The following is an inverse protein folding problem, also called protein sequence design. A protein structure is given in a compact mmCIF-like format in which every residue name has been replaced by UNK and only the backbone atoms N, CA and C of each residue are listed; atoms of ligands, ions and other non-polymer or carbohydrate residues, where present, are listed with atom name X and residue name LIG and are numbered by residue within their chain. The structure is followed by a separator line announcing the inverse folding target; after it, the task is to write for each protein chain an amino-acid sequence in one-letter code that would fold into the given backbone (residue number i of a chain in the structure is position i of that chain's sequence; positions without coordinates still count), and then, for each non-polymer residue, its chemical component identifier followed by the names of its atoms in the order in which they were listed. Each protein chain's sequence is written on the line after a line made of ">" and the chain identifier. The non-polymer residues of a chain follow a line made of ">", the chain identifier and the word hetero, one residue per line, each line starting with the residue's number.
data_IF_736896315397
#
_entry.id   IF_736896315397
#
_cell.length_a   1.000
_cell.length_b   1.000
_cell.length_c   1.000
_cell.angle_alpha   90.00
_cell.angle_beta   90.00
_cell.angle_gamma   90.00
#
_symmetry.space_group_name_H-M   'P 1'
#
loop_
_entity.id
_entity.type
_entity.pdbx_description
1 polymer ?
#
# COMPACT_ATOMS: atom_id res chain seq x y z
N UNK A 1 2.27 17.72 -9.45
CA UNK A 1 3.16 16.27 -10.29
C UNK A 1 3.55 14.87 -10.04
N UNK A 2 2.72 14.38 -10.99
CA UNK A 2 2.45 12.81 -10.46
C UNK A 2 3.85 12.22 -10.07
N UNK A 3 4.77 12.38 -11.09
CA UNK A 3 6.01 11.50 -10.96
C UNK A 3 6.61 12.09 -9.31
N UNK A 4 6.74 13.15 -8.56
CA UNK A 4 6.53 13.62 -7.28
C UNK A 4 6.42 12.84 -6.24
N UNK A 5 5.01 12.62 -6.52
CA UNK A 5 4.35 11.50 -5.58
C UNK A 5 4.37 10.11 -5.41
N UNK A 6 4.82 9.40 -6.75
CA UNK A 6 4.90 8.32 -6.79
C UNK A 6 6.73 8.02 -6.42
N UNK A 7 7.17 8.84 -6.29
CA UNK A 7 8.57 9.01 -5.85
C UNK A 7 8.70 8.74 -4.34
N UNK A 8 8.13 9.87 -3.38
CA UNK A 8 7.91 9.75 -2.45
C UNK A 8 7.20 8.44 -1.65
N UNK A 9 5.93 8.01 -2.19
CA UNK A 9 5.52 6.79 -2.01
C UNK A 9 6.42 5.54 -2.20
N UNK A 10 7.29 5.85 -3.23
CA UNK A 10 8.34 4.50 -3.09
C UNK A 10 9.33 4.79 -2.10
N UNK A 11 9.75 5.63 -1.82
CA UNK A 11 10.50 5.72 -0.46
C UNK A 11 9.99 5.83 0.86
N UNK A 12 8.80 5.92 1.22
CA UNK A 12 7.93 5.14 2.05
C UNK A 12 8.02 3.89 1.91
N UNK A 13 7.39 3.06 0.91
CA UNK A 13 7.23 2.14 0.41
C UNK A 13 8.80 1.30 1.31
N UNK A 14 9.58 1.55 0.43
CA UNK A 14 11.05 0.74 0.90
C UNK A 14 11.43 1.35 2.27
N UNK A 15 11.19 2.27 2.92
CA UNK A 15 11.45 2.61 4.27
C UNK A 15 10.23 2.77 5.42
N UNK A 16 9.46 2.03 5.07
CA UNK A 16 8.70 1.24 5.73
C UNK A 16 7.65 2.54 6.89
N UNK A 17 7.76 3.96 6.20
CA UNK A 17 7.04 4.89 6.74
C UNK A 17 5.41 4.85 6.17
N UNK A 18 4.65 4.18 7.26
CA UNK A 18 3.24 3.98 6.55
C UNK A 18 2.98 5.41 7.25
N UNK A 19 2.52 5.68 8.08
CA UNK A 19 2.14 7.46 8.19
C UNK A 19 2.34 8.56 7.00
N UNK A 20 3.38 8.51 6.60
CA UNK A 20 3.98 9.49 5.57
C UNK A 20 3.35 8.43 4.48
N UNK A 21 3.57 7.56 4.00
CA UNK A 21 2.96 7.16 2.55
C UNK A 21 1.22 7.74 2.71
N UNK A 22 0.37 6.91 3.85
CA UNK A 22 -1.00 7.55 3.69
C UNK A 22 -1.33 9.48 3.32
N UNK A 23 -0.30 9.65 3.92
CA UNK A 23 -0.47 11.47 4.44
C UNK A 23 -0.02 11.89 3.29
N UNK A 24 0.75 11.33 2.24
CA UNK A 24 1.25 12.03 0.57
C UNK A 24 0.14 10.89 -0.34
N UNK A 25 -0.49 10.08 -0.46
CA UNK A 25 -1.73 9.55 -1.03
C UNK A 25 -2.31 10.06 -0.74
N UNK A 26 -3.35 10.79 0.43
CA UNK A 26 -4.30 11.61 0.64
C UNK A 26 -3.98 12.94 -0.20
N UNK A 27 -2.80 13.16 0.29
CA UNK A 27 -2.06 14.95 -0.33
C UNK A 27 -2.36 14.83 -1.97
N UNK A 28 -2.15 13.71 -2.71
CA UNK A 28 -2.07 14.44 -3.87
C UNK A 28 -3.27 14.48 -4.12
N UNK A 29 -4.67 14.17 -3.36
CA UNK A 29 -6.32 13.82 -4.44
C UNK A 29 -6.62 15.57 -3.46
N UNK A 30 -5.60 16.23 -2.43
CA UNK A 30 -6.35 17.64 -2.20
C UNK A 30 -6.61 18.75 -3.33
N UNK A 31 -7.64 19.39 -2.57
CA UNK A 31 -7.57 20.79 -4.09
C UNK A 31 -6.16 21.35 -3.77
N UNK A 32 -5.14 21.79 -3.38
CA UNK A 32 -4.22 22.71 -3.52
C UNK A 32 -3.63 21.70 -4.83
N UNK A 33 -3.23 19.94 -5.17
CA UNK A 33 -2.99 19.25 -6.15
C UNK A 33 -3.88 18.98 -7.04
N UNK A 34 -5.08 18.03 -6.76
CA UNK A 34 -6.14 17.47 -7.66
C UNK A 34 -5.66 16.89 -8.69
N UNK A 35 -4.87 15.79 -7.85
CA UNK A 35 -4.68 14.71 -8.69
C UNK A 35 -5.21 13.46 -8.68
N UNK A 36 -5.91 12.63 -9.36
CA UNK A 36 -5.92 11.03 -9.48
C UNK A 36 -4.85 10.38 -9.56
N UNK A 37 -4.81 9.69 -8.24
CA UNK A 37 -3.87 8.54 -8.20
C UNK A 37 -4.45 7.73 -9.18
N UNK A 38 -2.93 7.42 -10.04
CA UNK A 38 -2.94 5.93 -10.79
C UNK A 38 -2.68 4.37 -10.18
N UNK A 39 -2.74 3.36 -10.97
CA UNK A 39 -2.10 2.24 -10.47
C UNK A 39 -1.28 2.11 -9.50
N UNK A 40 -0.17 2.78 -10.12
CA UNK A 40 1.34 2.88 -9.63
C UNK A 40 1.36 3.30 -8.22
N UNK A 41 0.49 4.29 -7.79
CA UNK A 41 0.63 4.46 -6.78
C UNK A 41 -0.25 4.28 -5.81
N UNK A 42 -1.64 3.20 -6.23
CA UNK A 42 -1.71 2.76 -5.16
C UNK A 42 -1.29 1.30 -5.42
N UNK A 43 -0.15 0.44 -6.20
CA UNK A 43 0.31 -0.12 -6.10
C UNK A 43 1.67 -0.01 -4.97
N UNK A 44 2.28 1.26 -5.06
CA UNK A 44 3.09 1.25 -3.75
C UNK A 44 2.35 1.65 -2.31
N UNK A 45 1.44 1.58 -2.29
CA UNK A 45 0.70 2.07 -0.62
C UNK A 45 -0.22 0.84 -0.15
N UNK A 46 -0.73 0.13 -1.46
CA UNK A 46 -1.00 -1.43 -1.13
C UNK A 46 0.58 -2.32 -0.46
N UNK A 47 1.86 -2.08 -1.60
CA UNK A 47 2.85 -3.01 -0.74
C UNK A 47 3.33 -2.53 0.35
N UNK A 48 3.05 -0.74 0.66
CA UNK A 48 3.54 -0.04 2.07
C UNK A 48 3.09 -1.03 2.86
N UNK A 49 1.41 -1.00 2.91
CA UNK A 49 0.32 -1.47 4.22
C UNK A 49 0.35 -3.42 3.92
N UNK A 50 1.10 -3.94 3.10
CA UNK A 50 0.98 -5.68 3.05
C UNK A 50 2.03 -5.84 3.82
N UNK A 51 3.36 -5.29 3.56
CA UNK A 51 4.07 -4.86 4.21
C UNK A 51 4.36 -4.85 5.99
N UNK A 52 3.65 -3.85 6.51
CA UNK A 52 3.57 -3.19 7.64
C UNK A 52 2.50 -4.55 8.02
N UNK A 53 1.73 -5.41 7.65
CA UNK A 53 0.93 -6.25 8.23
C UNK A 53 -0.38 -5.85 8.38
N UNK A 54 -1.02 -4.66 7.36
CA UNK A 54 -2.29 -3.74 7.73
C UNK A 54 -2.85 -4.66 6.23
N UNK A 55 -2.63 -5.87 6.53
CA UNK A 55 -3.47 -6.48 5.46
C UNK A 55 -4.65 -5.97 4.79
N UNK A 56 -5.85 -5.95 6.41
CA UNK A 56 -7.37 -5.30 5.77
C UNK A 56 -7.52 -4.27 5.49
N UNK A 57 -5.93 -2.99 5.96
CA UNK A 57 -7.23 -1.81 5.22
C UNK A 57 -5.97 -1.86 3.88
N UNK A 58 -4.93 -2.71 3.62
CA UNK A 58 -4.57 -2.85 2.12
C UNK A 58 -5.89 -3.54 1.01
N UNK A 59 -6.44 -4.43 1.07
CA UNK A 59 -7.84 -4.49 0.74
C UNK A 59 -8.62 -3.50 0.46
N UNK A 60 -8.72 -2.72 2.19
CA UNK A 60 -10.26 -1.74 1.14
C UNK A 60 -9.29 -1.00 0.72
N UNK A 61 -8.11 -0.60 0.28
CA UNK A 61 -7.77 0.66 -0.14
C UNK A 61 -7.98 0.05 -1.66
N UNK A 62 -7.58 -1.62 -2.30
CA UNK A 62 -7.91 -1.89 -3.39
C UNK A 62 -9.40 -1.89 -4.02
N UNK A 63 -10.48 -2.15 -2.88
CA UNK A 63 -11.68 -1.98 -3.26
C UNK A 63 -12.30 -0.62 -3.82
N UNK A 64 -11.29 0.51 -3.27
CA UNK A 64 -11.53 1.88 -3.90
C UNK A 64 -10.91 2.17 -5.01
N UNK A 65 -10.23 1.31 -5.69
CA UNK A 65 -9.48 1.55 -7.13
C UNK A 65 -10.66 1.75 -8.15
N UNK A 66 -10.44 2.90 -9.06
CA UNK A 66 -11.45 3.23 -10.15
C UNK A 66 -11.18 1.98 -11.43
N UNK A 67 -10.08 0.99 -11.19
CA UNK A 67 -9.80 0.32 -12.21
C UNK A 67 -9.49 -1.22 -11.46
N UNK A 68 -9.07 -2.19 -12.15
CA UNK A 68 -8.68 -3.68 -11.72
C UNK A 68 -7.26 -3.06 -11.45
N UNK A 69 -7.08 -4.05 -9.86
CA UNK A 69 -5.38 -4.35 -9.74
C UNK A 69 -4.62 -5.26 -10.49
N UNK A 70 -3.59 -4.96 -10.82
CA UNK A 70 -2.65 -5.95 -11.68
C UNK A 70 -1.89 -6.78 -10.82
N UNK A 71 -0.94 -7.55 -11.89
CA UNK A 71 -0.73 -8.34 -11.19
C UNK A 71 0.33 -8.34 -9.84
N UNK A 72 1.42 -6.99 -9.79
CA UNK A 72 1.87 -6.77 -8.91
C UNK A 72 0.85 -6.49 -7.40
N UNK A 73 0.23 -5.47 -7.48
CA UNK A 73 -1.06 -5.35 -6.43
C UNK A 73 -1.61 -6.67 -6.14
N UNK A 74 -2.02 -8.05 -6.64
CA UNK A 74 -2.30 -8.74 -6.31
C UNK A 74 -1.67 -9.62 -5.63
N UNK A 75 0.00 -10.01 -6.35
CA UNK A 75 1.26 -10.74 -5.74
C UNK A 75 1.55 -9.89 -4.28
N UNK A 76 1.60 -8.43 -4.29
CA UNK A 76 1.96 -7.75 -2.73
C UNK A 76 1.04 -8.19 -1.77
N UNK A 77 -0.91 -8.78 -2.22
CA UNK A 77 -1.23 -9.08 -1.10
C UNK A 77 -1.64 -10.36 -0.86
N UNK A 78 -1.08 -11.56 -1.84
CA UNK A 78 -0.99 -13.01 -1.85
C UNK A 78 0.28 -13.29 -0.79
N UNK A 79 1.13 -12.49 -1.15
CA UNK A 79 2.20 -12.52 -0.26
C UNK A 79 1.87 -12.18 1.20
N UNK A 80 1.31 -11.11 1.42
CA UNK A 80 0.93 -10.88 2.58
C UNK A 80 0.40 -12.09 3.54
N UNK A 81 -0.60 -12.31 2.67
CA UNK A 81 -1.80 -13.40 2.75
C UNK A 81 -1.36 -14.73 3.85
N UNK A 82 0.07 -14.61 3.12
CA UNK A 82 0.66 -16.39 3.23
C UNK A 82 2.19 -16.06 4.48
N UNK A 83 2.31 -14.49 4.43
CA UNK A 83 3.31 -14.43 5.99
C UNK A 83 2.12 -14.21 7.04
N UNK A 84 0.76 -13.54 7.04
CA UNK A 84 0.05 -13.59 8.25
C UNK A 84 -0.21 -15.17 8.61
N UNK A 85 -0.40 -15.93 7.90
CA UNK A 85 -0.96 -17.84 7.74
C UNK A 85 0.33 -18.29 8.72
N UNK A 86 1.69 -18.06 8.38
CA UNK A 86 2.93 -18.68 9.30
C UNK A 86 3.38 -17.58 10.57
N UNK A 87 3.08 -16.61 10.81
CA UNK A 87 2.61 -15.82 11.76
C UNK A 87 1.57 -16.45 12.91
N UNK A 88 0.78 -17.18 12.62
CA UNK A 88 -0.30 -17.71 13.37
C UNK A 88 -0.26 -18.92 14.19
N UNK A 89 0.99 -19.65 13.83
CA UNK A 89 1.42 -21.25 14.21
C UNK A 89 2.94 -21.05 14.97
N UNK A 90 2.85 -19.99 15.39
CA UNK A 90 3.92 -20.12 16.54
C UNK A 90 2.97 -19.74 17.74
N UNK A 91 2.63 -20.64 18.82
CA UNK A 91 3.05 -20.31 19.73
C UNK A 91 4.24 -19.72 20.15
N UNK A 92 4.29 -18.85 20.84
CA UNK A 92 5.40 -17.79 21.46
C UNK A 92 5.66 -19.39 22.63
N UNK A 93 6.55 -19.93 22.93
CA UNK A 93 6.91 -20.43 24.03
C UNK A 93 8.20 -19.76 24.53
N UNK A 94 7.82 -19.38 25.66
CA UNK A 94 9.08 -18.48 27.05
C UNK A 94 9.02 -19.56 27.52
#
# INVERSE_FOLDING_TARGET
>A
NEVTFLAVLNACCHTGLVDEGRRYFHKMRNREHNLSPKIEHYGCLVDLLCRAGLLDEALDLVKTMPVKPDVLICGAILSACKSKGTLTELPREV
#
